data_IF_066545145080
#
_entry.id   IF_066545145080
#
_cell.length_a   1.000
_cell.length_b   1.000
_cell.length_c   1.000
_cell.angle_alpha   90.00
_cell.angle_beta   90.00
_cell.angle_gamma   90.00
#
_symmetry.space_group_name_H-M   'P 1'
#
loop_
_entity.id
_entity.type
_entity.pdbx_description
1 polymer ?
#
# COMPACT_ATOMS: atom_id res chain seq x y z
N UNK A 1 -28.83 34.27 38.70
CA UNK A 1 -29.16 32.71 38.04
C UNK A 1 -27.90 32.25 37.46
N UNK A 2 -27.12 31.94 38.20
CA UNK A 2 -25.51 31.86 37.43
C UNK A 2 -25.61 30.49 36.13
N UNK A 3 -24.95 31.39 35.02
CA UNK A 3 -24.33 30.79 34.16
C UNK A 3 -23.32 29.74 34.37
N UNK A 4 -23.12 28.47 33.91
CA UNK A 4 -22.56 27.79 34.20
C UNK A 4 -21.65 27.66 33.02
N UNK A 5 -20.72 27.99 32.88
CA UNK A 5 -19.27 27.46 31.80
C UNK A 5 -18.87 26.56 32.04
N UNK A 6 -19.11 25.25 30.74
CA UNK A 6 -18.70 24.51 30.68
C UNK A 6 -17.30 24.97 30.00
N UNK A 7 -15.97 24.04 30.68
CA UNK A 7 -14.90 24.35 29.73
C UNK A 7 -14.34 22.90 29.04
N UNK A 8 -14.72 23.33 28.02
CA UNK A 8 -14.04 22.12 27.35
C UNK A 8 -12.90 21.87 27.56
N UNK A 9 -12.59 20.41 27.93
CA UNK A 9 -11.28 19.99 28.09
C UNK A 9 -10.57 19.92 26.12
N UNK A 10 -9.50 20.01 26.44
CA UNK A 10 -8.86 19.75 25.59
C UNK A 10 -8.76 18.55 24.72
N UNK A 11 -9.48 18.24 23.51
CA UNK A 11 -8.37 16.62 23.17
C UNK A 11 -7.43 16.67 23.01
N UNK A 12 -6.72 15.92 23.30
CA UNK A 12 -5.34 14.96 23.69
C UNK A 12 -5.16 15.11 21.81
N UNK A 13 -4.86 16.07 21.73
CA UNK A 13 -3.46 15.77 20.30
C UNK A 13 -2.64 15.33 20.54
N UNK A 14 -3.26 13.82 20.96
CA UNK A 14 -2.57 12.55 20.20
C UNK A 14 -1.87 12.64 19.04
N UNK A 15 -1.18 13.80 18.73
CA UNK A 15 -0.43 13.31 17.53
C UNK A 15 0.89 12.47 17.95
N UNK A 16 0.61 11.43 17.90
CA UNK A 16 1.54 10.32 17.98
C UNK A 16 2.31 9.74 16.59
N UNK A 17 2.85 10.78 16.52
CA UNK A 17 3.96 10.86 15.52
C UNK A 17 4.39 9.44 16.24
N UNK A 18 4.77 8.23 15.45
CA UNK A 18 5.03 7.11 16.15
C UNK A 18 7.04 7.39 15.88
N UNK A 19 6.90 7.34 17.50
CA UNK A 19 8.46 8.04 17.96
C UNK A 19 9.06 6.73 17.39
N UNK A 20 9.29 6.02 16.43
CA UNK A 20 9.51 4.78 16.17
C UNK A 20 11.23 5.80 15.95
N UNK A 21 11.99 5.30 17.37
CA UNK A 21 13.60 6.19 16.77
C UNK A 21 14.32 5.13 15.92
N UNK A 22 15.26 5.94 15.09
CA UNK A 22 15.96 5.45 14.35
C UNK A 22 16.47 3.76 14.84
N UNK A 23 16.95 3.94 15.96
CA UNK A 23 17.08 2.27 16.64
C UNK A 23 16.20 1.56 16.67
N UNK A 24 15.07 2.02 16.89
CA UNK A 24 13.92 0.95 16.68
C UNK A 24 13.01 0.83 15.13
N UNK A 25 13.61 1.64 14.81
CA UNK A 25 13.15 1.49 13.28
C UNK A 25 14.48 0.45 12.59
N UNK A 26 15.75 0.53 13.06
CA UNK A 26 16.91 -0.84 13.30
C UNK A 26 16.35 -2.44 13.53
N UNK A 27 15.53 -1.86 14.39
CA UNK A 27 15.98 -3.20 15.48
C UNK A 27 14.54 -3.80 15.01
N UNK A 28 13.70 -2.96 14.42
CA UNK A 28 12.42 -3.74 13.10
C UNK A 28 12.93 -4.24 12.38
N UNK A 29 13.69 -3.93 11.77
CA UNK A 29 14.17 -4.39 10.46
C UNK A 29 15.05 -5.35 10.42
N UNK A 30 16.08 -5.61 11.47
CA UNK A 30 16.79 -6.51 11.75
C UNK A 30 16.04 -7.83 12.41
N UNK A 31 14.90 -7.70 12.66
CA UNK A 31 13.77 -8.76 12.43
C UNK A 31 13.62 -9.15 11.36
N UNK A 32 14.31 -9.12 9.95
CA UNK A 32 14.17 -9.64 9.08
C UNK A 32 13.76 -10.96 8.71
N UNK A 33 13.80 -11.77 7.42
CA UNK A 33 13.11 -12.92 6.59
C UNK A 33 14.19 -13.74 7.77
N UNK A 34 13.60 -14.02 9.01
CA UNK A 34 14.20 -15.06 9.57
C UNK A 34 14.57 -16.74 8.94
N UNK A 35 13.41 -17.02 7.61
CA UNK A 35 13.76 -18.28 6.74
C UNK A 35 15.58 -18.15 6.81
N UNK A 36 16.01 -19.25 7.44
CA UNK A 36 17.77 -19.71 6.05
C UNK A 36 16.94 -19.79 5.17
N UNK A 37 17.58 -19.07 3.61
CA UNK A 37 17.65 -19.37 2.72
C UNK A 37 18.12 -20.79 2.17
N UNK A 38 17.40 -21.75 1.75
CA UNK A 38 17.70 -23.20 1.31
C UNK A 38 19.42 -23.43 0.13
N UNK A 39 20.50 -24.00 0.34
CA UNK A 39 21.84 -23.61 -0.61
C UNK A 39 21.20 -23.16 -1.92
N UNK A 40 19.86 -23.91 -2.23
CA UNK A 40 19.31 -23.72 -3.74
C UNK A 40 18.46 -22.62 -3.91
N UNK A 41 17.85 -21.95 -3.20
CA UNK A 41 16.88 -20.68 -3.09
C UNK A 41 17.55 -19.80 -4.12
N UNK A 42 18.98 -19.52 -3.85
CA UNK A 42 19.44 -18.40 -4.93
C UNK A 42 19.71 -18.55 -6.51
N UNK A 43 20.01 -19.97 -6.63
CA UNK A 43 20.25 -20.83 -7.98
C UNK A 43 18.68 -20.97 -8.48
N UNK A 44 17.27 -20.97 -7.70
CA UNK A 44 15.98 -21.33 -8.37
C UNK A 44 15.81 -19.82 -8.90
N UNK A 45 15.90 -18.87 -7.80
CA UNK A 45 15.59 -17.41 -8.12
C UNK A 45 15.93 -17.17 -9.71
N UNK A 46 17.61 -17.29 -9.95
CA UNK A 46 18.11 -16.96 -10.82
C UNK A 46 17.26 -17.55 -11.76
N UNK A 47 17.12 -19.10 -12.19
CA UNK A 47 16.36 -19.67 -13.05
C UNK A 47 14.68 -18.85 -13.63
N UNK A 48 14.57 -18.49 -12.42
CA UNK A 48 13.10 -18.17 -12.20
C UNK A 48 12.87 -16.92 -13.42
N UNK A 49 14.31 -15.96 -12.76
CA UNK A 49 14.58 -15.04 -13.70
C UNK A 49 14.89 -14.61 -14.99
N UNK A 50 15.95 -15.90 -15.55
CA UNK A 50 16.75 -15.72 -16.67
C UNK A 50 15.82 -16.77 -17.81
N UNK A 51 15.81 -17.79 -17.50
CA UNK A 51 14.63 -18.96 -18.47
C UNK A 51 13.09 -18.16 -18.71
N UNK A 52 12.46 -17.20 -18.08
CA UNK A 52 11.41 -16.60 -19.37
C UNK A 52 11.71 -15.32 -19.68
N UNK A 53 12.54 -14.95 -19.76
CA UNK A 53 13.20 -13.37 -20.67
C UNK A 53 12.33 -13.57 -21.86
N UNK A 54 11.52 -13.11 -22.24
CA UNK A 54 11.40 -12.99 -23.49
C UNK A 54 11.14 -11.75 -24.04
N UNK A 55 11.17 -11.65 -25.41
CA UNK A 55 11.28 -10.22 -25.83
C UNK A 55 9.58 -10.13 -26.71
N UNK A 56 8.57 -9.64 -26.11
CA UNK A 56 7.34 -9.13 -26.98
C UNK A 56 6.67 -8.03 -26.77
N UNK A 57 6.19 -7.63 -28.09
CA UNK A 57 5.35 -6.23 -28.01
C UNK A 57 6.53 -5.21 -27.92
N UNK A 58 7.77 -5.62 -28.24
CA UNK A 58 9.07 -4.16 -28.20
C UNK A 58 9.32 -4.12 -26.55
N UNK A 59 8.94 -5.02 -25.54
CA UNK A 59 9.21 -5.18 -24.66
C UNK A 59 10.37 -6.28 -23.59
N UNK A 60 10.97 -6.23 -22.74
CA UNK A 60 11.42 -7.74 -22.26
C UNK A 60 10.66 -7.77 -21.50
N UNK A 61 9.24 -9.04 -21.47
CA UNK A 61 8.68 -9.87 -20.19
C UNK A 61 9.21 -11.12 -19.25
N UNK A 62 9.94 -10.41 -18.34
CA UNK A 62 9.86 -11.95 -17.61
C UNK A 62 8.99 -12.09 -16.33
N UNK A 63 9.08 -13.37 -15.89
CA UNK A 63 8.13 -13.87 -14.68
C UNK A 63 8.83 -13.25 -13.11
N UNK A 64 7.43 -13.26 -12.68
CA UNK A 64 7.90 -12.55 -11.24
C UNK A 64 8.82 -14.08 -10.46
N UNK A 65 9.77 -13.70 -9.87
CA UNK A 65 10.65 -14.98 -9.04
C UNK A 65 9.79 -15.08 -7.76
N UNK A 66 9.02 -16.63 -8.26
CA UNK A 66 7.78 -16.87 -6.63
C UNK A 66 8.61 -18.20 -6.03
N UNK A 67 8.91 -17.93 -4.75
CA UNK A 67 9.58 -19.10 -4.07
C UNK A 67 8.70 -20.20 -4.07
N UNK A 68 7.35 -20.35 -4.79
CA UNK A 68 6.64 -21.80 -5.01
C UNK A 68 6.46 -20.94 -6.64
N UNK A 69 6.75 -22.72 -7.40
CA UNK A 69 6.05 -22.19 -8.93
C UNK A 69 4.81 -22.11 -8.85
N UNK A 70 4.36 -21.06 -9.38
CA UNK A 70 2.91 -20.01 -9.70
C UNK A 70 2.12 -20.78 -8.41
N UNK A 71 2.27 -19.59 -7.27
CA UNK A 71 1.52 -19.62 -6.27
C UNK A 71 -0.50 -19.12 -6.83
N UNK A 72 -1.28 -19.67 -6.42
CA UNK A 72 -2.80 -19.14 -6.75
C UNK A 72 -2.74 -18.00 -6.01
N UNK A 73 -3.00 -16.80 -6.98
CA UNK A 73 -2.61 -15.76 -6.46
C UNK A 73 -4.28 -15.22 -6.81
N UNK A 74 -5.12 -15.30 -5.27
CA UNK A 74 -6.48 -14.90 -5.08
C UNK A 74 -6.74 -13.85 -6.04
N UNK A 75 -7.75 -13.87 -6.67
CA UNK A 75 -8.13 -12.18 -7.40
C UNK A 75 -8.54 -11.66 -6.18
N UNK A 76 -7.84 -10.09 -5.83
CA UNK A 76 -8.47 -9.37 -5.03
C UNK A 76 -9.84 -8.44 -5.72
N UNK A 77 -10.38 -8.74 -6.72
CA UNK A 77 -10.79 -8.04 -7.91
C UNK A 77 -12.45 -8.03 -6.95
N UNK A 78 -13.28 -8.97 -6.52
CA UNK A 78 -14.45 -8.44 -5.46
C UNK A 78 -14.38 -7.20 -4.64
N UNK A 79 -13.28 -7.51 -3.53
CA UNK A 79 -12.93 -6.76 -2.87
C UNK A 79 -12.57 -5.86 -2.86
N UNK A 80 -11.75 -5.01 -4.10
CA UNK A 80 -11.25 -4.06 -4.79
C UNK A 80 -12.59 -3.69 -5.26
N UNK A 81 -13.79 -4.39 -6.00
CA UNK A 81 -14.86 -3.54 -6.50
C UNK A 81 -15.57 -3.30 -5.66
N UNK A 82 -15.62 -3.95 -4.65
CA UNK A 82 -16.45 -3.48 -3.72
C UNK A 82 -16.18 -2.24 -2.70
N UNK A 83 -14.99 -2.00 -2.41
CA UNK A 83 -14.42 -0.39 -1.65
C UNK A 83 -14.83 0.22 -3.20
N UNK A 84 -14.60 -0.10 -4.12
CA UNK A 84 -14.61 0.91 -5.08
C UNK A 84 -16.17 1.86 -5.31
N UNK A 85 -17.27 1.10 -5.05
CA UNK A 85 -18.49 0.60 -5.01
C UNK A 85 -18.88 2.30 -3.95
N UNK A 86 -18.06 1.87 -2.65
CA UNK A 86 -18.62 2.11 -1.03
C UNK A 86 -17.96 3.37 -1.67
N UNK A 87 -16.67 3.37 -2.12
CA UNK A 87 -15.88 4.93 -2.01
C UNK A 87 -16.58 5.67 -3.34
N UNK A 88 -17.39 5.37 -4.42
CA UNK A 88 -17.86 6.11 -5.27
C UNK A 88 -19.45 6.69 -4.64
N UNK A 89 -20.41 5.93 -3.78
CA UNK A 89 -21.33 6.01 -3.49
C UNK A 89 -21.17 7.57 -2.41
N UNK A 90 -19.81 7.66 -1.58
CA UNK A 90 -19.45 8.34 -0.42
C UNK A 90 -19.31 9.41 -0.90
N UNK A 91 -18.43 9.90 -2.57
CA UNK A 91 -18.28 10.71 -2.80
C UNK A 91 -19.79 11.36 -3.69
N UNK A 92 -20.23 10.38 -4.00
CA UNK A 92 -22.00 11.02 -4.48
C UNK A 92 -23.01 12.04 -3.56
N UNK A 93 -22.42 11.36 -2.42
CA UNK A 93 -23.41 11.83 -0.86
C UNK A 93 -22.68 13.29 -0.65
N UNK A 94 -21.43 13.49 -0.86
CA UNK A 94 -20.21 14.59 -0.44
C UNK A 94 -19.58 15.13 -1.62
N UNK A 95 -20.67 16.73 -1.91
CA UNK A 95 -20.19 17.45 -2.65
C UNK A 95 -18.42 18.38 -2.22
N UNK A 96 -18.44 18.46 -1.76
CA UNK A 96 -17.29 19.34 -1.09
C UNK A 96 -16.25 18.31 -1.41
N UNK A 97 -16.05 17.06 -0.62
CA UNK A 97 -15.09 15.61 -0.80
C UNK A 97 -14.88 15.75 -2.63
N UNK A 98 -15.91 15.48 -3.28
CA UNK A 98 -16.23 15.17 -4.91
C UNK A 98 -14.95 16.15 -5.46
N UNK A 99 -15.56 17.80 -5.03
CA UNK A 99 -14.35 18.86 -5.66
C UNK A 99 -12.98 18.51 -5.36
N UNK A 100 -12.66 18.30 -4.06
CA UNK A 100 -11.32 18.53 -3.40
C UNK A 100 -10.84 17.08 -4.29
N UNK A 101 -11.17 16.08 -4.68
CA UNK A 101 -10.72 14.52 -5.41
C UNK A 101 -10.49 15.06 -6.67
N UNK A 102 -11.57 15.67 -7.65
CA UNK A 102 -11.43 15.96 -9.10
C UNK A 102 -10.15 17.18 -9.09
N UNK A 103 -10.07 18.09 -8.16
CA UNK A 103 -9.58 19.21 -8.49
C UNK A 103 -7.57 18.72 -8.35
N UNK A 104 -7.74 17.53 -7.30
CA UNK A 104 -6.27 16.34 -6.53
C UNK A 104 -5.81 15.71 -8.15
N UNK A 105 -7.18 15.38 -8.87
CA UNK A 105 -6.77 14.04 -10.53
C UNK A 105 -6.48 15.26 -11.03
N UNK A 106 -6.63 16.48 -11.28
CA UNK A 106 -6.37 17.58 -11.92
C UNK A 106 -4.85 17.95 -12.41
N UNK A 107 -4.42 18.05 -11.03
CA UNK A 107 -3.29 18.24 -10.18
C UNK A 107 -2.21 17.19 -11.01
N UNK A 108 -2.82 15.76 -10.50
CA UNK A 108 -1.36 15.18 -11.17
C UNK A 108 -1.71 15.00 -12.42
N UNK A 109 -2.62 14.83 -13.61
CA UNK A 109 -2.87 14.82 -14.63
C UNK A 109 -1.24 16.32 -15.73
N UNK A 110 -1.41 17.20 -15.10
CA UNK A 110 -0.94 18.22 -15.68
C UNK A 110 0.60 18.22 -15.29
N UNK A 111 1.10 17.24 -14.88
CA UNK A 111 2.27 17.56 -14.44
C UNK A 111 3.15 16.70 -15.33
N UNK A 112 2.71 15.85 -15.86
CA UNK A 112 3.03 14.24 -16.82
C UNK A 112 3.54 15.00 -17.92
#
# INVERSE_FOLDING_TARGET
>A
MICGKGQMKPLREDNTVCSVTLEQFWDLESIGIMDEPEETDGEIAINQFVNPVQWKNNRYEVRWPWKSLDPPLQTKFALCLDRLKVTAKRLQQDNELMKTYNDTSMISSTKG
#
